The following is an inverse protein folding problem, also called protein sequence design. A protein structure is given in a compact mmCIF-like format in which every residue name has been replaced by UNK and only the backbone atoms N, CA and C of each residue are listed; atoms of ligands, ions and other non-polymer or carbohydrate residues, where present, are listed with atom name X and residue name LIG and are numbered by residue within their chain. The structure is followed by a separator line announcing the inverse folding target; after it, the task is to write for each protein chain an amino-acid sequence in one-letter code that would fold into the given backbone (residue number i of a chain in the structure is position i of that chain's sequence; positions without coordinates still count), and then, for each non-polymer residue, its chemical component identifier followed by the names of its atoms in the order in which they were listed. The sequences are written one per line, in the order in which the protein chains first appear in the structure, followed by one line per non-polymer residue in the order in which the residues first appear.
data_IF_833766933920
#
_entry.id   IF_833766933920
#
_cell.length_a   1.000
_cell.length_b   1.000
_cell.length_c   1.000
_cell.angle_alpha   90.00
_cell.angle_beta   90.00
_cell.angle_gamma   90.00
#
_symmetry.space_group_name_H-M   'P 1'
#
loop_
_entity.id
_entity.type
_entity.pdbx_description
1 polymer ?
#
# COMPACT_ATOMS: atom_id res chain seq x y z
N UNK A 1 -1.38 10.79 5.09
CA UNK A 1 -0.39 9.55 4.21
C UNK A 1 0.69 9.13 5.28
N UNK A 2 0.82 7.70 4.76
CA UNK A 2 1.67 6.94 6.15
C UNK A 2 2.89 6.51 5.54
N UNK A 3 4.14 6.82 6.21
CA UNK A 3 4.88 6.28 5.34
C UNK A 3 5.56 4.73 5.73
N UNK A 4 5.98 4.13 5.27
CA UNK A 4 6.32 2.12 4.88
C UNK A 4 7.50 2.39 5.42
N UNK A 5 7.74 1.42 6.50
CA UNK A 5 9.35 1.04 6.56
C UNK A 5 10.37 0.40 5.85
N UNK A 6 11.23 0.01 6.27
CA UNK A 6 12.02 -1.13 5.16
C UNK A 6 11.65 -2.09 5.32
N UNK A 7 10.73 -2.66 6.39
CA UNK A 7 10.29 -3.86 6.00
C UNK A 7 9.36 -4.07 4.85
N UNK A 8 8.69 -3.05 4.50
CA UNK A 8 7.48 -2.70 3.47
C UNK A 8 8.09 -2.75 2.06
N UNK A 9 9.38 -1.79 1.98
CA UNK A 9 10.11 -1.50 1.20
C UNK A 9 10.49 -2.39 0.23
N UNK A 10 11.44 -3.38 1.32
CA UNK A 10 11.70 -4.66 0.63
C UNK A 10 10.72 -5.51 0.07
N UNK A 11 9.75 -5.80 0.76
CA UNK A 11 8.69 -6.38 0.10
C UNK A 11 8.19 -5.34 -1.26
N UNK A 12 8.07 -4.20 -1.64
CA UNK A 12 7.42 -3.34 -2.44
C UNK A 12 8.76 -3.20 -3.85
N UNK A 13 9.88 -2.61 -3.09
CA UNK A 13 10.90 -2.05 -4.08
C UNK A 13 10.76 -3.31 -5.91
N UNK A 14 11.12 -4.75 -5.49
CA UNK A 14 11.25 -5.90 -6.24
C UNK A 14 10.12 -5.40 -7.13
N UNK A 15 9.16 -5.12 -6.43
CA UNK A 15 7.69 -5.43 -7.47
C UNK A 15 7.38 -4.21 -8.56
N UNK A 16 6.94 -4.38 -10.14
CA UNK A 16 6.69 -3.68 -11.18
C UNK A 16 5.86 -2.61 -10.43
N UNK A 17 5.54 -1.53 -10.77
CA UNK A 17 5.40 -0.34 -10.63
C UNK A 17 3.96 -0.49 -11.22
N UNK A 18 2.91 0.24 -10.87
CA UNK A 18 1.47 0.31 -11.92
C UNK A 18 1.59 1.20 -12.72
N UNK A 19 2.16 2.31 -12.55
CA UNK A 19 2.80 3.47 -13.21
C UNK A 19 4.07 4.24 -12.57
N UNK A 20 4.02 5.41 -13.72
CA UNK A 20 5.47 5.78 -13.31
C UNK A 20 5.40 6.79 -11.61
N UNK A 21 6.04 5.83 -11.23
CA UNK A 21 6.08 6.84 -9.42
C UNK A 21 5.60 6.18 -8.43
N UNK A 22 4.36 4.94 -8.77
CA UNK A 22 3.42 4.58 -7.79
C UNK A 22 2.87 3.08 -8.13
N UNK A 23 2.48 2.40 -7.27
CA UNK A 23 1.75 1.45 -7.15
C UNK A 23 0.57 1.01 -6.82
N UNK A 24 -0.32 0.41 -7.01
CA UNK A 24 -1.63 -0.13 -6.36
C UNK A 24 -1.54 -1.58 -5.92
N UNK A 25 -2.21 -1.48 -4.68
CA UNK A 25 -2.00 -2.52 -3.71
C UNK A 25 -3.08 -2.79 -2.84
N UNK A 26 -3.45 -4.23 -2.41
CA UNK A 26 -4.07 -4.77 -1.47
C UNK A 26 -3.49 -4.25 -0.24
N UNK A 27 -4.11 -4.18 0.77
CA UNK A 27 -3.62 -3.89 2.17
C UNK A 27 -4.48 -4.72 3.19
N UNK A 28 -3.89 -5.77 3.56
CA UNK A 28 -4.41 -6.84 4.30
C UNK A 28 -3.78 -6.63 5.91
N UNK A 29 -5.34 -5.99 6.98
CA UNK A 29 -5.01 -5.66 8.30
C UNK A 29 -4.80 -7.02 8.79
N UNK A 30 -4.16 -6.61 10.28
CA UNK A 30 -4.23 -7.91 11.22
C UNK A 30 -5.67 -8.29 11.79
N UNK A 31 -6.15 -7.47 11.63
CA UNK A 31 -7.93 -7.81 12.40
C UNK A 31 -8.71 -8.56 11.26
N UNK A 32 -8.36 -8.95 9.89
CA UNK A 32 -8.94 -9.20 9.12
C UNK A 32 -9.50 -8.03 8.29
N UNK A 33 -9.54 -6.99 8.15
CA UNK A 33 -10.06 -5.88 7.17
C UNK A 33 -8.85 -5.77 6.26
N UNK A 34 -9.89 -5.50 4.77
CA UNK A 34 -9.16 -5.59 3.62
C UNK A 34 -9.22 -3.98 3.13
N UNK A 35 -8.70 -3.38 2.66
CA UNK A 35 -8.21 -2.39 1.52
C UNK A 35 -7.79 -2.34 0.64
N UNK A 36 -8.69 -2.61 -0.57
CA UNK A 36 -8.03 -2.56 -2.42
C UNK A 36 -7.93 -1.24 -2.82
N UNK A 37 -7.24 -1.17 -3.84
CA UNK A 37 -6.74 -0.08 -4.90
C UNK A 37 -6.10 1.56 -3.71
N UNK A 38 -5.12 0.75 -2.60
CA UNK A 38 -4.07 1.28 -2.32
C UNK A 38 -3.40 2.16 -2.94
N UNK A 39 -2.72 3.33 -2.79
CA UNK A 39 -1.72 3.91 -4.10
C UNK A 39 -0.92 4.18 -3.51
N UNK A 40 0.58 3.88 -3.30
CA UNK A 40 1.63 3.69 -2.68
C UNK A 40 2.97 4.29 -3.99
N UNK A 41 3.17 5.76 -3.16
CA UNK A 41 4.28 6.49 -4.25
C UNK A 41 4.78 6.67 -2.91
N UNK A 42 6.26 6.00 -3.62
CA UNK A 42 7.83 6.60 -3.15
C UNK A 42 7.73 5.59 -1.74
N UNK A 43 7.38 4.40 -1.43
CA UNK A 43 7.16 4.13 -0.05
C UNK A 43 6.18 4.37 0.70
N UNK A 44 4.96 5.27 0.35
CA UNK A 44 4.30 6.18 1.15
C UNK A 44 3.10 5.96 1.05
N UNK A 45 2.19 5.33 1.50
CA UNK A 45 0.69 5.04 1.22
C UNK A 45 0.35 6.59 1.02
N UNK A 46 -0.18 6.86 -0.03
CA UNK A 46 -0.92 8.21 -0.33
C UNK A 46 -2.11 8.00 -0.37
N UNK A 47 -3.24 7.37 -0.80
CA UNK A 47 -4.49 7.39 -0.84
C UNK A 47 -5.06 5.61 -0.92
N UNK A 48 -6.69 5.67 -0.60
CA UNK A 48 -7.33 4.71 -0.84
C UNK A 48 -8.18 5.02 -1.35
N UNK A 49 -8.79 4.13 -2.69
CA UNK A 49 -9.74 4.75 -3.61
C UNK A 49 -9.96 6.42 -3.94
N UNK A 50 -9.04 6.64 -3.97
CA UNK A 50 -8.89 8.49 -4.56
C UNK A 50 -8.98 9.17 -3.09
N UNK A 51 -9.25 8.79 -1.80
CA UNK A 51 -9.11 9.20 -0.48
C UNK A 51 -8.25 9.37 -0.13
N UNK A 52 -7.90 10.31 0.77
CA UNK A 52 -6.54 10.91 1.23
C UNK A 52 -6.59 10.11 2.89
N UNK A 53 -7.71 10.11 3.28
CA UNK A 53 -8.00 9.45 4.90
C UNK A 53 -7.54 8.33 4.73
N UNK A 54 -6.49 7.80 6.09
CA UNK A 54 -6.09 6.20 6.10
C UNK A 54 -6.44 6.18 7.18
N UNK A 55 -7.95 5.21 7.26
CA UNK A 55 -8.20 4.69 8.69
C UNK A 55 -7.28 3.49 9.14
N UNK A 56 -5.98 3.16 8.91
CA UNK A 56 -5.41 2.35 9.75
C UNK A 56 -3.80 2.90 9.69
N UNK A 57 -2.96 2.61 11.06
CA UNK A 57 -1.80 2.75 10.78
C UNK A 57 -1.23 1.61 9.67
N UNK A 58 0.41 1.77 10.25
CA UNK A 58 1.38 0.85 9.49
C UNK A 58 1.28 -0.45 10.28
N UNK A 59 1.50 -0.26 11.50
CA UNK A 59 1.66 -1.51 12.40
C UNK A 59 0.48 -2.33 12.76
N UNK A 60 -0.71 -2.00 12.13
CA UNK A 60 -1.90 -2.76 11.66
C UNK A 60 -1.89 -3.62 10.87
N UNK A 61 -0.79 -3.09 9.69
CA UNK A 61 -0.84 -4.29 8.44
C UNK A 61 -0.38 -5.78 8.60
N UNK A 62 -0.90 -6.31 7.92
CA UNK A 62 -0.19 -7.77 8.05
C UNK A 62 0.24 -8.03 7.18
N UNK A 63 0.10 -7.55 5.70
CA UNK A 63 0.76 -7.66 4.20
C UNK A 63 0.08 -6.79 3.47
N UNK A 64 0.89 -6.78 2.25
CA UNK A 64 0.74 -5.87 1.59
C UNK A 64 1.10 -6.41 0.17
N UNK A 65 -0.20 -7.23 -0.93
CA UNK A 65 -0.14 -7.60 -2.21
C UNK A 65 -0.43 -6.57 -3.02
N UNK A 66 0.84 -6.56 -3.94
CA UNK A 66 0.86 -5.62 -5.04
C UNK A 66 -0.06 -6.12 -6.39
N UNK A 67 -0.88 -5.68 -6.72
CA UNK A 67 -2.72 -5.88 -7.67
C UNK A 67 -1.81 -5.07 -8.62
N UNK A 68 -1.68 -5.58 -9.98
CA UNK A 68 -1.63 -4.54 -11.40
C UNK A 68 -2.82 -4.83 -12.10
N UNK A 69 -4.10 -4.51 -11.65
CA UNK A 69 -5.40 -4.80 -12.75
C UNK A 69 -4.87 -3.01 -13.14
N UNK A 70 -5.23 -3.58 -14.61
CA UNK A 70 -5.22 -3.03 -15.37
C UNK A 70 -6.36 -2.34 -15.87
#
# INVERSE_FOLDING_TARGET
MIALSDKWAKVLVPQPETGMGYQIVSVYLKDGRRFDHVVIVGGTISSIKGDSIIPFQESDIDKIVVTHDK
#
